data_IF_273656384650
#
_entry.id   IF_273656384650
#
_cell.length_a   1.000
_cell.length_b   1.000
_cell.length_c   1.000
_cell.angle_alpha   90.00
_cell.angle_beta   90.00
_cell.angle_gamma   90.00
#
_symmetry.space_group_name_H-M   'P 1'
#
loop_
_entity.id
_entity.type
_entity.pdbx_description
1 polymer ?
#
# COMPACT_ATOMS: atom_id res chain seq x y z
N UNK A 1 64.34 11.24 1.25
CA UNK A 1 63.85 10.74 0.44
C UNK A 1 64.48 9.25 0.56
N UNK A 2 65.66 8.59 1.43
CA UNK A 2 66.44 7.84 1.70
C UNK A 2 65.49 6.72 2.59
N UNK A 3 64.17 6.94 3.40
CA UNK A 3 63.39 6.27 4.02
C UNK A 3 62.45 5.24 3.74
N UNK A 4 62.04 5.71 2.30
CA UNK A 4 61.56 4.93 1.01
C UNK A 4 62.20 3.57 0.80
N UNK A 5 63.22 3.40 0.18
CA UNK A 5 64.24 2.71 -0.65
C UNK A 5 64.54 1.90 0.35
N UNK A 6 64.85 2.22 2.06
CA UNK A 6 65.32 1.41 2.87
C UNK A 6 63.85 0.78 3.44
N UNK A 7 62.88 1.28 3.86
CA UNK A 7 61.74 0.45 3.82
C UNK A 7 60.72 -0.90 2.82
N UNK A 8 61.41 -0.25 1.74
CA UNK A 8 61.11 -1.13 0.70
C UNK A 8 61.99 -2.65 0.68
N UNK A 9 63.18 -2.27 1.00
CA UNK A 9 64.45 -3.36 1.11
C UNK A 9 64.12 -4.32 2.61
N UNK A 10 63.59 -3.66 3.37
CA UNK A 10 63.34 -4.42 4.70
C UNK A 10 61.82 -4.85 4.61
N UNK A 11 60.89 -4.77 3.95
CA UNK A 11 59.67 -5.15 3.10
C UNK A 11 60.29 -6.52 2.46
N UNK A 12 60.99 -6.57 1.20
CA UNK A 12 61.69 -7.51 0.51
C UNK A 12 62.29 -8.92 1.41
N UNK A 13 62.90 -8.19 2.51
CA UNK A 13 63.56 -8.80 3.09
C UNK A 13 62.90 -9.90 4.47
N UNK A 14 61.88 -9.11 4.93
CA UNK A 14 60.78 -9.83 5.72
C UNK A 14 60.12 -11.20 4.54
N UNK A 15 59.46 -10.59 3.46
CA UNK A 15 58.98 -11.55 2.24
C UNK A 15 60.20 -12.66 1.64
N UNK A 16 60.97 -12.33 1.60
CA UNK A 16 62.06 -13.56 1.39
C UNK A 16 62.10 -14.50 2.40
N UNK A 17 62.17 -13.83 3.62
CA UNK A 17 62.42 -14.67 5.08
C UNK A 17 61.23 -15.51 5.86
N UNK A 18 60.16 -14.68 5.18
CA UNK A 18 58.63 -15.88 4.86
C UNK A 18 58.49 -16.91 4.14
N UNK A 19 59.07 -16.77 3.31
CA UNK A 19 59.14 -17.94 1.86
C UNK A 19 60.40 -18.78 1.93
N UNK A 20 61.05 -18.21 2.50
CA UNK A 20 62.45 -19.34 3.26
C UNK A 20 62.03 -20.13 4.22
N UNK A 21 61.05 -19.63 5.10
CA UNK A 21 60.45 -20.37 6.64
C UNK A 21 59.67 -21.34 6.23
N UNK A 22 58.31 -21.31 4.84
CA UNK A 22 57.63 -21.82 4.43
C UNK A 22 58.52 -23.32 3.33
N UNK A 23 59.79 -22.98 2.83
CA UNK A 23 60.34 -24.06 2.60
C UNK A 23 61.22 -25.05 3.17
N UNK A 24 61.23 -24.49 4.42
CA UNK A 24 62.14 -25.49 5.24
C UNK A 24 61.02 -26.07 6.58
N UNK A 25 59.83 -26.07 6.28
CA UNK A 25 58.80 -27.20 6.25
C UNK A 25 58.00 -26.13 8.10
N UNK A 26 58.27 -24.99 8.25
CA UNK A 26 58.26 -24.60 9.46
C UNK A 26 57.05 -24.01 9.45
N UNK A 27 55.34 -24.47 9.34
CA UNK A 27 53.86 -23.91 9.25
C UNK A 27 53.85 -22.95 10.17
N UNK A 28 53.41 -21.44 10.31
CA UNK A 28 53.27 -21.00 11.09
C UNK A 28 52.99 -19.14 10.70
N UNK A 29 51.65 -18.92 9.99
CA UNK A 29 51.48 -18.08 9.14
C UNK A 29 50.60 -17.67 8.31
N UNK A 30 49.01 -17.19 8.94
CA UNK A 30 47.93 -17.84 8.08
C UNK A 30 47.48 -16.91 6.83
N UNK A 31 48.76 -16.46 5.98
CA UNK A 31 48.34 -15.65 4.38
C UNK A 31 49.12 -16.20 3.88
N UNK A 32 48.97 -16.69 2.47
CA UNK A 32 49.53 -17.53 1.57
C UNK A 32 49.89 -16.13 0.86
N UNK A 33 51.22 -15.82 0.97
CA UNK A 33 52.14 -14.76 0.37
C UNK A 33 52.09 -15.08 -1.63
N UNK A 34 51.04 -15.90 -2.03
CA UNK A 34 51.19 -16.00 -3.33
C UNK A 34 49.56 -16.71 -3.70
N UNK A 35 48.89 -16.01 -3.88
CA UNK A 35 47.70 -16.45 -5.13
C UNK A 35 48.38 -17.46 -5.56
N UNK A 36 47.57 -18.60 -5.40
CA UNK A 36 47.21 -19.60 -6.26
C UNK A 36 46.06 -19.51 -7.61
N UNK A 37 46.39 -19.24 -8.75
CA UNK A 37 45.50 -18.70 -9.82
C UNK A 37 44.73 -20.30 -9.73
N UNK A 38 45.12 -21.27 -10.06
CA UNK A 38 43.89 -22.46 -10.91
C UNK A 38 45.10 -23.85 -10.24
N UNK A 39 45.92 -23.68 -8.63
CA UNK A 39 46.33 -24.86 -7.96
C UNK A 39 45.60 -24.49 -6.48
N UNK A 40 44.92 -25.99 -5.98
CA UNK A 40 44.40 -25.98 -5.18
C UNK A 40 45.61 -26.99 -4.13
N UNK A 41 46.19 -26.16 -2.81
CA UNK A 41 47.06 -26.42 -1.62
C UNK A 41 46.77 -27.81 -1.22
N UNK A 42 45.15 -28.02 -1.11
CA UNK A 42 44.96 -29.70 -0.05
C UNK A 42 45.42 -30.43 -1.60
N UNK A 43 44.29 -30.35 -1.79
CA UNK A 43 44.34 -31.95 -2.86
C UNK A 43 45.87 -31.88 -3.52
N UNK A 44 46.40 -30.53 -3.86
CA UNK A 44 47.30 -30.71 -4.45
C UNK A 44 47.42 -31.08 -6.20
N UNK A 45 46.14 -30.60 -6.70
CA UNK A 45 45.28 -30.87 -8.06
C UNK A 45 44.92 -29.12 -8.80
N UNK A 46 44.44 -29.49 -10.11
CA UNK A 46 44.06 -28.28 -10.65
C UNK A 46 42.54 -28.14 -9.89
N UNK A 47 42.34 -27.17 -10.20
CA UNK A 47 41.11 -26.35 -9.01
C UNK A 47 40.19 -26.40 -10.23
N UNK A 48 39.16 -26.97 -9.72
CA UNK A 48 38.01 -27.74 -10.46
C UNK A 48 37.05 -26.50 -10.47
N UNK A 49 36.55 -26.20 -11.42
CA UNK A 49 34.84 -25.39 -10.94
C UNK A 49 34.23 -26.07 -10.15
N UNK A 50 33.43 -25.42 -9.17
CA UNK A 50 32.30 -26.02 -8.53
C UNK A 50 31.46 -26.85 -9.30
N UNK A 51 31.67 -28.20 -9.87
CA UNK A 51 30.90 -28.88 -10.34
C UNK A 51 29.22 -28.88 -9.29
N UNK A 52 28.26 -27.73 -9.64
CA UNK A 52 27.24 -27.92 -9.08
C UNK A 52 26.79 -29.60 -8.70
N UNK A 53 27.13 -30.17 -7.50
CA UNK A 53 26.92 -31.41 -7.00
C UNK A 53 25.55 -32.06 -7.10
N UNK A 54 25.19 -33.55 -8.02
CA UNK A 54 23.86 -33.53 -8.26
C UNK A 54 23.13 -33.90 -7.22
N UNK A 55 23.34 -33.85 -5.78
CA UNK A 55 22.68 -33.16 -4.41
C UNK A 55 22.94 -31.87 -4.04
N UNK A 56 23.46 -31.16 -4.76
CA UNK A 56 22.50 -29.27 -4.36
C UNK A 56 21.47 -29.17 -5.31
N UNK A 57 20.77 -29.24 -4.76
CA UNK A 57 19.31 -28.98 -5.20
C UNK A 57 18.89 -27.76 -5.64
N UNK A 58 19.08 -27.43 -6.74
CA UNK A 58 18.36 -25.81 -7.06
C UNK A 58 17.39 -25.34 -6.47
N UNK A 59 17.60 -24.96 -5.62
CA UNK A 59 17.05 -23.89 -4.56
C UNK A 59 15.85 -23.01 -4.90
N UNK A 60 16.10 -22.45 -6.37
CA UNK A 60 15.64 -21.27 -7.02
C UNK A 60 14.99 -22.22 -8.25
N UNK A 61 13.99 -22.83 -8.46
CA UNK A 61 12.59 -23.26 -9.24
C UNK A 61 11.73 -22.84 -8.94
N UNK A 62 11.12 -22.90 -10.12
CA UNK A 62 9.78 -21.79 -10.21
C UNK A 62 8.78 -22.49 -9.40
N UNK A 63 8.63 -24.24 -9.96
CA UNK A 63 7.73 -24.94 -8.90
C UNK A 63 8.36 -25.03 -7.08
N UNK A 64 9.46 -24.38 -7.03
CA UNK A 64 9.32 -24.62 -5.52
C UNK A 64 8.64 -23.23 -4.89
N UNK A 65 8.49 -21.87 -5.29
CA UNK A 65 8.01 -21.00 -5.42
C UNK A 65 6.15 -21.41 -5.70
N UNK A 66 5.73 -21.51 -6.22
CA UNK A 66 4.84 -21.97 -6.76
C UNK A 66 4.04 -23.22 -5.63
N UNK A 67 4.78 -23.79 -5.14
CA UNK A 67 4.77 -25.08 -3.90
C UNK A 67 4.03 -24.17 -3.07
N UNK A 68 2.73 -24.87 -2.56
CA UNK A 68 1.43 -24.73 -1.87
C UNK A 68 0.75 -23.35 -1.91
N UNK A 69 1.09 -22.42 -3.62
CA UNK A 69 0.08 -21.71 -3.49
C UNK A 69 -1.44 -21.71 -3.77
N UNK A 70 -1.88 -22.95 -4.32
CA UNK A 70 -3.10 -23.66 -4.12
C UNK A 70 -3.78 -23.75 -3.20
N UNK A 71 -3.06 -24.23 -1.97
CA UNK A 71 -3.10 -24.33 -0.71
C UNK A 71 -4.09 -22.97 -0.22
N UNK A 72 -3.23 -22.28 -0.22
CA UNK A 72 -2.99 -20.52 0.19
C UNK A 72 -4.60 -19.99 0.04
N UNK A 73 -4.39 -20.10 -1.54
CA UNK A 73 -5.56 -19.60 -2.13
C UNK A 73 -7.23 -20.37 -1.95
N UNK A 74 -7.39 -21.28 -1.63
CA UNK A 74 -8.35 -22.80 -1.02
C UNK A 74 -8.69 -22.00 0.16
N UNK A 75 -7.18 -21.89 1.03
CA UNK A 75 -7.82 -21.44 2.79
C UNK A 75 -8.49 -20.00 2.71
N UNK A 76 -7.80 -19.20 1.63
CA UNK A 76 -8.51 -17.88 1.73
C UNK A 76 -9.93 -17.96 1.13
N UNK A 77 -9.91 -18.59 0.34
CA UNK A 77 -11.49 -18.65 -0.12
C UNK A 77 -12.56 -18.76 0.79
N UNK A 78 -11.96 -19.87 1.47
CA UNK A 78 -12.91 -20.47 2.48
C UNK A 78 -12.98 -19.71 3.23
N UNK A 79 -11.71 -18.74 3.88
CA UNK A 79 -12.22 -17.87 4.91
C UNK A 79 -12.77 -16.59 4.56
N UNK A 80 -12.87 -15.90 3.26
CA UNK A 80 -13.80 -15.26 3.00
C UNK A 80 -15.27 -15.63 2.97
N UNK A 81 -15.35 -17.11 2.19
CA UNK A 81 -16.74 -17.36 2.39
C UNK A 81 -17.44 -17.39 3.56
N UNK A 82 -16.57 -17.69 4.46
CA UNK A 82 -16.90 -18.01 5.73
C UNK A 82 -17.08 -16.35 6.60
N UNK A 83 -16.70 -15.38 6.37
CA UNK A 83 -16.84 -13.98 6.37
C UNK A 83 -18.23 -13.61 5.67
N UNK A 84 -18.52 -14.01 4.27
CA UNK A 84 -19.97 -13.59 4.17
C UNK A 84 -21.01 -14.72 4.85
N UNK A 85 -20.72 -15.94 4.98
CA UNK A 85 -21.79 -16.52 5.58
C UNK A 85 -22.14 -15.81 7.18
N UNK A 86 -21.65 -14.77 7.46
CA UNK A 86 -21.28 -14.27 8.94
C UNK A 86 -22.62 -13.45 8.80
N UNK A 87 -23.75 -13.92 10.15
CA UNK A 87 -25.26 -13.12 10.15
C UNK A 87 -25.16 -11.86 10.39
N UNK A 88 -24.30 -12.00 11.23
CA UNK A 88 -23.79 -10.27 11.72
C UNK A 88 -23.19 -8.74 10.29
N UNK A 89 -22.90 -9.79 9.04
CA UNK A 89 -22.56 -8.74 8.48
C UNK A 89 -24.29 -8.96 7.38
N UNK A 90 -24.97 -10.00 7.89
CA UNK A 90 -26.38 -9.93 6.96
C UNK A 90 -27.39 -8.72 7.46
N UNK A 91 -27.33 -8.46 9.04
CA UNK A 91 -28.50 -7.66 10.07
C UNK A 91 -27.77 -6.43 9.67
N UNK A 92 -28.94 -5.23 9.52
CA UNK A 92 -28.71 -4.01 9.35
C UNK A 92 -28.13 -3.34 10.61
N UNK A 93 -26.79 -3.01 10.61
CA UNK A 93 -25.99 -2.14 11.47
C UNK A 93 -26.27 -1.42 12.52
N UNK A 94 -28.17 -0.67 12.45
CA UNK A 94 -28.67 0.20 12.61
C UNK A 94 -29.60 0.39 13.50
N UNK A 95 -30.32 -0.08 14.46
CA UNK A 95 -32.00 -0.05 14.81
C UNK A 95 -32.72 0.60 14.21
N UNK A 96 -32.40 1.75 14.38
CA UNK A 96 -32.91 3.12 14.06
C UNK A 96 -32.77 3.55 12.46
N UNK A 97 -31.91 2.79 11.58
CA UNK A 97 -31.73 3.07 10.21
C UNK A 97 -32.97 3.10 9.32
N UNK A 98 -34.00 2.41 9.48
CA UNK A 98 -35.45 2.44 8.90
C UNK A 98 -36.24 4.07 9.14
N UNK A 99 -36.34 4.24 10.83
CA UNK A 99 -36.81 5.91 11.36
C UNK A 99 -35.81 6.53 10.39
N UNK A 100 -34.87 6.71 10.52
CA UNK A 100 -33.83 7.95 9.56
C UNK A 100 -34.36 8.23 8.17
N UNK A 101 -34.78 6.57 7.39
CA UNK A 101 -34.78 6.41 6.21
C UNK A 101 -36.50 7.33 6.09
N UNK A 102 -37.30 6.53 6.75
CA UNK A 102 -38.64 7.15 6.62
C UNK A 102 -38.53 8.82 7.16
N UNK A 103 -37.93 9.25 8.11
CA UNK A 103 -37.62 10.71 8.01
C UNK A 103 -36.88 11.61 7.21
N UNK A 104 -35.93 10.98 6.77
CA UNK A 104 -35.12 11.68 5.85
C UNK A 104 -36.35 12.09 4.57
N UNK A 105 -37.34 10.95 4.04
CA UNK A 105 -38.14 11.38 3.19
C UNK A 105 -39.01 12.14 3.73
N UNK A 106 -39.75 12.48 4.70
CA UNK A 106 -40.46 13.29 5.27
C UNK A 106 -39.98 14.83 5.13
N UNK A 107 -38.79 15.19 5.51
CA UNK A 107 -37.70 16.04 5.59
C UNK A 107 -37.25 16.56 4.32
N UNK A 108 -37.41 16.02 3.36
CA UNK A 108 -37.16 15.94 1.97
C UNK A 108 -38.27 17.25 1.27
N UNK A 109 -39.75 16.97 1.17
CA UNK A 109 -41.17 17.19 0.87
C UNK A 109 -40.81 18.67 1.68
N UNK A 110 -40.44 18.35 2.77
CA UNK A 110 -40.82 20.09 3.96
C UNK A 110 -39.77 20.75 3.51
N UNK A 111 -38.06 20.53 3.58
CA UNK A 111 -37.45 20.85 2.96
C UNK A 111 -37.73 22.05 2.05
N UNK A 112 -38.42 21.84 0.80
CA UNK A 112 -38.51 21.99 -0.29
C UNK A 112 -39.51 23.73 -0.32
N UNK A 113 -40.65 22.88 0.61
CA UNK A 113 -41.57 24.12 1.23
C UNK A 113 -40.98 25.43 2.24
N UNK A 114 -39.96 24.83 2.94
CA UNK A 114 -38.99 25.82 3.67
C UNK A 114 -38.42 26.66 2.86
N UNK A 115 -37.60 26.16 1.74
CA UNK A 115 -36.83 27.00 1.15
C UNK A 115 -37.43 28.01 0.15
N UNK A 116 -38.82 27.17 -0.28
CA UNK A 116 -39.55 28.61 -0.81
C UNK A 116 -40.06 29.61 -0.27
N UNK A 117 -40.45 29.70 1.34
CA UNK A 117 -40.73 30.25 2.49
C UNK A 117 -40.02 31.08 2.28
N UNK A 118 -38.69 30.58 2.13
CA UNK A 118 -37.30 32.06 2.52
C UNK A 118 -37.17 32.53 1.73
N UNK A 119 -37.24 32.03 0.55
CA UNK A 119 -37.37 32.88 -0.91
C UNK A 119 -38.21 33.64 -1.10
N UNK A 120 -39.19 33.44 -0.60
CA UNK A 120 -40.71 34.56 -0.54
C UNK A 120 -40.68 35.51 0.13
N UNK A 121 -39.77 35.29 1.30
CA UNK A 121 -39.68 36.13 3.31
C UNK A 121 -38.03 37.16 2.32
N UNK A 122 -37.18 36.43 1.45
CA UNK A 122 -36.50 37.59 1.44
C UNK A 122 -36.69 38.43 0.35
N UNK A 123 -37.70 37.98 -0.83
CA UNK A 123 -38.82 38.89 -1.98
C UNK A 123 -39.60 40.20 -0.90
N UNK A 124 -40.01 39.54 -0.12
CA UNK A 124 -40.97 40.46 0.84
C UNK A 124 -40.39 41.01 1.41
N UNK A 125 -38.51 40.98 1.74
CA UNK A 125 -38.32 42.04 2.84
C UNK A 125 -37.10 42.74 2.03
N UNK A 126 -36.87 42.57 1.04
CA UNK A 126 -36.06 42.99 -0.23
C UNK A 126 -37.02 44.87 -1.10
N UNK A 127 -38.44 44.02 -1.10
CA UNK A 127 -39.62 44.70 -1.55
C UNK A 127 -40.19 45.87 -0.97
N UNK A 128 -40.03 45.48 0.81
CA UNK A 128 -40.10 46.72 1.99
C UNK A 128 -39.19 47.37 1.80
N UNK A 129 -38.02 47.00 1.71
CA UNK A 129 -36.78 47.75 1.98
C UNK A 129 -36.79 48.86 0.68
N UNK A 130 -37.56 48.54 -0.64
CA UNK A 130 -37.44 49.60 -1.82
C UNK A 130 -38.59 50.35 -1.82
N UNK A 131 -39.38 50.14 -1.11
CA UNK A 131 -41.00 50.80 -1.02
C UNK A 131 -41.83 50.62 -2.40
N UNK A 132 -41.65 49.23 -3.20
CA UNK A 132 -42.33 48.74 -3.71
C UNK A 132 -44.09 47.26 -3.40
N UNK A 133 -44.65 48.45 -2.87
CA UNK A 133 -45.36 47.50 -1.91
C UNK A 133 -46.74 46.73 -3.04
N UNK A 134 -46.55 47.20 -4.36
CA UNK A 134 -47.53 46.72 -5.22
C UNK A 134 -47.45 45.60 -6.29
N UNK A 135 -45.62 45.12 -6.21
CA UNK A 135 -45.19 43.98 -6.49
C UNK A 135 -45.55 42.69 -5.71
N UNK A 136 -45.38 43.00 -4.63
CA UNK A 136 -45.67 41.86 -3.51
C UNK A 136 -47.08 41.32 -3.42
N UNK A 137 -48.02 41.68 -4.19
CA UNK A 137 -49.22 41.83 -3.79
C UNK A 137 -49.69 40.75 -5.23
N UNK A 138 -48.98 41.39 -6.22
CA UNK A 138 -49.36 40.84 -7.48
C UNK A 138 -48.35 39.09 -7.60
N UNK A 139 -47.51 39.09 -6.74
CA UNK A 139 -46.11 37.60 -6.90
C UNK A 139 -46.63 37.04 -5.87
N UNK A 140 -47.71 37.12 -4.72
CA UNK A 140 -48.17 36.63 -3.73
C UNK A 140 -49.41 35.63 -4.96
N UNK A 141 -50.23 36.85 -5.21
CA UNK A 141 -51.51 35.72 -6.14
C UNK A 141 -50.85 34.82 -6.75
N UNK A 142 -49.62 35.38 -7.56
CA UNK A 142 -49.35 34.25 -8.78
C UNK A 142 -49.04 33.14 -7.93
N UNK A 143 -48.13 33.04 -6.57
CA UNK A 143 -47.42 32.08 -6.02
C UNK A 143 -48.72 31.09 -5.31
N UNK A 144 -49.67 31.99 -4.64
CA UNK A 144 -50.72 31.00 -4.23
C UNK A 144 -51.31 30.39 -5.15
N UNK A 145 -51.55 30.37 -6.26
CA UNK A 145 -52.26 29.83 -8.05
C UNK A 145 -51.39 28.58 -8.02
N UNK A 146 -49.68 28.69 -8.31
CA UNK A 146 -49.03 27.79 -8.59
C UNK A 146 -48.91 26.74 -7.73
N UNK A 147 -49.00 26.91 -6.47
CA UNK A 147 -49.05 26.28 -5.31
C UNK A 147 -50.27 25.64 -4.93
N UNK A 148 -51.62 25.55 -5.20
CA UNK A 148 -52.28 25.23 -5.34
C UNK A 148 -52.21 23.98 -6.64
N UNK A 149 -51.77 24.36 -8.06
CA UNK A 149 -51.29 23.48 -8.82
C UNK A 149 -50.83 22.40 -8.67
N UNK A 150 -49.51 22.61 -8.33
CA UNK A 150 -48.71 21.67 -7.02
C UNK A 150 -48.75 20.97 -6.42
N UNK A 151 -49.92 20.96 -6.03
CA UNK A 151 -50.74 19.88 -4.71
C UNK A 151 -51.41 18.80 -5.18
N UNK A 152 -52.36 19.12 -6.62
CA UNK A 152 -53.09 18.37 -7.03
C UNK A 152 -52.51 17.45 -7.88
N UNK A 153 -51.29 17.40 -7.94
CA UNK A 153 -50.31 16.43 -9.35
C UNK A 153 -49.62 15.44 -8.42
N UNK A 154 -49.36 15.93 -6.88
CA UNK A 154 -48.77 15.07 -5.94
C UNK A 154 -49.20 13.56 -5.39
N UNK A 155 -50.99 13.50 -5.50
CA UNK A 155 -51.56 11.99 -4.86
C UNK A 155 -51.44 11.03 -5.88
#
# INVERSE_FOLDING_TARGET
MDSSLAAASEARKARLLALRRRKEGIEGGDESILKNRNFDPETRTLKKRPVFNDGDEMKDTVENDVAGLAEKIVADDEQRRAQDLDIFNIAPKRPNWDLKREMDKKLAKLQRRTQEAIHTLIRQRLAEQKGDSADIAGAMRAQEKAQADDDDDDD
#
